data_IF_385196343597
#
_entry.id   IF_385196343597
#
_cell.length_a   1.000
_cell.length_b   1.000
_cell.length_c   1.000
_cell.angle_alpha   90.00
_cell.angle_beta   90.00
_cell.angle_gamma   90.00
#
_symmetry.space_group_name_H-M   'P 1'
#
loop_
_entity.id
_entity.type
_entity.pdbx_description
1 polymer ?
#
# COMPACT_ATOMS: atom_id res chain seq x y z
N UNK A 1 10.89 0.37 -40.47
CA UNK A 1 10.66 -0.72 -41.65
C UNK A 1 11.38 -0.78 -42.49
N UNK A 2 12.19 -1.08 -42.87
CA UNK A 2 13.16 -1.33 -44.18
C UNK A 2 12.53 -2.29 -44.80
N UNK A 3 11.79 -1.70 -45.95
CA UNK A 3 11.30 -3.00 -47.08
C UNK A 3 12.67 -3.02 -48.10
N UNK A 4 13.17 -4.15 -47.90
CA UNK A 4 14.23 -4.82 -48.85
C UNK A 4 13.59 -5.50 -49.99
N UNK A 5 13.75 -4.82 -51.25
CA UNK A 5 13.37 -5.73 -52.65
C UNK A 5 14.95 -6.20 -53.27
N UNK A 6 15.01 -7.56 -52.71
CA UNK A 6 16.59 -8.23 -53.46
C UNK A 6 16.15 -8.67 -54.39
N UNK A 7 16.56 -7.98 -56.05
CA UNK A 7 16.35 -8.82 -57.18
C UNK A 7 17.90 -8.71 -57.33
N UNK A 8 18.29 -9.53 -57.72
CA UNK A 8 19.59 -10.14 -58.10
C UNK A 8 20.59 -10.08 -57.75
N UNK A 9 20.46 -9.69 -56.08
CA UNK A 9 21.95 -9.66 -55.27
C UNK A 9 22.76 -11.37 -55.15
N UNK A 10 23.96 -11.37 -54.97
CA UNK A 10 24.44 -12.22 -54.76
C UNK A 10 25.35 -12.22 -53.42
N UNK A 11 25.31 -11.16 -52.73
CA UNK A 11 25.40 -11.01 -51.26
C UNK A 11 24.58 -9.78 -50.73
N UNK A 12 24.58 -9.91 -49.45
CA UNK A 12 23.75 -8.95 -48.28
C UNK A 12 24.27 -8.81 -47.49
N UNK A 13 25.05 -7.46 -46.84
CA UNK A 13 25.33 -7.64 -45.35
C UNK A 13 24.45 -6.19 -44.73
N UNK A 14 23.93 -6.55 -43.94
CA UNK A 14 23.09 -5.64 -42.96
C UNK A 14 23.64 -5.68 -41.57
N UNK A 15 23.77 -4.65 -41.09
CA UNK A 15 24.04 -3.86 -40.08
C UNK A 15 23.17 -2.92 -39.25
N UNK A 16 22.60 -3.36 -38.35
CA UNK A 16 21.82 -2.47 -37.29
C UNK A 16 22.39 -2.16 -36.13
N UNK A 17 22.40 -0.87 -35.29
CA UNK A 17 22.63 -0.15 -34.62
C UNK A 17 21.32 0.13 -33.51
N UNK A 18 21.52 0.11 -32.51
CA UNK A 18 20.65 0.33 -31.54
C UNK A 18 20.73 1.28 -30.83
N UNK A 19 20.77 2.29 -30.16
CA UNK A 19 20.64 3.56 -29.48
C UNK A 19 21.54 3.41 -28.14
N UNK A 20 22.73 3.79 -27.96
CA UNK A 20 23.54 3.46 -27.16
C UNK A 20 23.34 2.90 -26.02
N UNK A 21 23.75 2.07 -25.11
CA UNK A 21 23.07 1.09 -23.70
C UNK A 21 21.69 0.33 -23.77
N UNK A 22 21.20 0.71 -25.14
CA UNK A 22 20.16 -0.68 -25.36
C UNK A 22 20.94 -1.86 -26.00
N UNK A 23 20.12 -2.92 -25.49
CA UNK A 23 20.53 -4.25 -26.18
C UNK A 23 19.62 -5.15 -27.21
N UNK A 24 20.84 -5.78 -27.77
CA UNK A 24 20.02 -6.20 -28.58
C UNK A 24 19.92 -7.89 -28.30
N UNK A 25 19.15 -8.81 -28.59
CA UNK A 25 19.07 -10.14 -28.68
C UNK A 25 18.23 -10.97 -29.86
N UNK A 26 17.82 -12.02 -29.80
CA UNK A 26 17.09 -13.02 -30.44
C UNK A 26 17.33 -12.70 -32.00
N UNK A 27 18.52 -12.32 -32.61
CA UNK A 27 18.26 -12.63 -34.09
C UNK A 27 17.61 -13.28 -34.78
N UNK A 28 17.16 -13.20 -36.00
CA UNK A 28 16.42 -14.25 -36.81
C UNK A 28 16.97 -14.54 -37.79
N UNK A 29 17.08 -15.78 -38.12
CA UNK A 29 17.70 -16.30 -39.81
C UNK A 29 19.63 -16.36 -39.65
N UNK A 30 20.14 -16.69 -38.31
CA UNK A 30 21.24 -16.49 -38.52
C UNK A 30 21.66 -15.23 -37.92
N UNK A 31 21.34 -14.19 -38.03
CA UNK A 31 22.10 -13.01 -37.25
C UNK A 31 23.06 -13.25 -36.11
N UNK A 32 23.82 -12.29 -36.33
CA UNK A 32 24.81 -12.40 -35.09
C UNK A 32 24.53 -11.01 -34.04
N UNK A 33 25.19 -11.37 -33.23
CA UNK A 33 25.51 -9.92 -32.08
C UNK A 33 26.84 -9.82 -31.94
N UNK A 34 27.40 -8.60 -32.55
CA UNK A 34 29.12 -8.54 -32.88
C UNK A 34 29.52 -7.37 -31.53
N UNK A 35 28.61 -6.41 -30.84
CA UNK A 35 28.32 -5.88 -29.58
C UNK A 35 27.08 -6.28 -29.35
N UNK A 36 26.93 -5.44 -27.51
CA UNK A 36 25.73 -5.63 -27.25
C UNK A 36 24.62 -4.66 -27.77
N UNK A 37 24.94 -3.87 -28.86
CA UNK A 37 23.86 -2.60 -29.53
C UNK A 37 23.75 -2.77 -30.60
N UNK A 38 24.35 -3.99 -31.29
CA UNK A 38 24.53 -4.37 -32.74
C UNK A 38 24.11 -5.88 -33.19
N UNK A 39 23.48 -5.52 -34.31
CA UNK A 39 23.42 -6.90 -35.41
C UNK A 39 23.36 -6.62 -36.40
N UNK A 40 24.02 -8.05 -37.01
CA UNK A 40 24.59 -8.29 -38.16
C UNK A 40 24.03 -9.25 -39.03
N UNK A 41 23.30 -9.54 -40.10
CA UNK A 41 23.05 -10.50 -40.68
C UNK A 41 24.36 -10.58 -42.71
N UNK A 42 24.77 -11.53 -43.12
CA UNK A 42 25.78 -11.11 -44.19
C UNK A 42 24.91 -12.94 -44.49
N UNK A 43 24.36 -13.04 -45.68
CA UNK A 43 24.05 -13.45 -46.95
C UNK A 43 25.03 -13.36 -47.97
N UNK A 44 25.58 -15.08 -48.14
CA UNK A 44 26.20 -15.50 -49.63
C UNK A 44 25.88 -16.39 -50.67
N UNK A 45 25.99 -16.16 -51.62
CA UNK A 45 25.66 -17.20 -52.99
C UNK A 45 24.10 -17.58 -53.10
N UNK A 46 23.12 -16.68 -52.14
CA UNK A 46 21.91 -17.63 -52.24
C UNK A 46 20.88 -16.13 -52.28
N UNK A 47 20.20 -15.36 -53.25
CA UNK A 47 19.44 -14.80 -52.69
C UNK A 47 18.08 -14.88 -51.45
N UNK A 48 18.42 -14.73 -50.50
CA UNK A 48 17.42 -15.06 -49.14
C UNK A 48 16.00 -15.02 -49.92
N UNK A 49 15.38 -15.96 -49.80
CA UNK A 49 13.70 -15.71 -50.02
C UNK A 49 13.42 -15.18 -48.61
N UNK A 50 14.10 -14.27 -48.14
CA UNK A 50 13.69 -13.43 -46.70
C UNK A 50 13.54 -12.50 -46.77
N UNK A 51 11.67 -12.11 -46.76
CA UNK A 51 11.17 -10.57 -47.06
C UNK A 51 11.46 -10.20 -45.65
N UNK A 52 11.98 -10.02 -44.27
CA UNK A 52 12.00 -9.88 -43.10
C UNK A 52 13.01 -9.95 -41.82
N UNK A 53 13.54 -9.85 -41.50
CA UNK A 53 14.63 -9.80 -40.36
C UNK A 53 14.31 -9.26 -39.29
N UNK A 54 14.48 -10.08 -37.90
CA UNK A 54 14.24 -9.47 -36.74
C UNK A 54 14.92 -9.78 -35.84
N UNK A 55 14.63 -8.62 -34.80
CA UNK A 55 15.59 -8.94 -33.43
C UNK A 55 14.95 -8.28 -32.05
N UNK A 56 15.02 -8.61 -30.92
CA UNK A 56 14.51 -8.10 -29.69
C UNK A 56 15.07 -6.85 -29.40
N UNK A 57 14.94 -5.89 -28.76
CA UNK A 57 15.75 -4.80 -28.17
C UNK A 57 14.64 -4.46 -26.44
N UNK A 58 15.90 -4.76 -25.62
CA UNK A 58 15.71 -4.08 -24.44
C UNK A 58 16.49 -2.82 -24.00
N UNK A 59 15.37 -2.20 -23.64
CA UNK A 59 15.63 -0.36 -23.12
C UNK A 59 15.86 -0.55 -21.73
N UNK A 60 16.55 0.72 -21.62
CA UNK A 60 17.09 0.63 -20.24
C UNK A 60 16.26 1.32 -19.44
N UNK A 61 16.12 0.78 -18.20
CA UNK A 61 14.96 1.78 -17.30
C UNK A 61 15.59 3.31 -16.90
N UNK A 62 16.72 3.56 -17.10
CA UNK A 62 16.83 5.34 -17.20
C UNK A 62 16.77 5.78 -18.43
N UNK A 63 16.28 5.25 -19.57
CA UNK A 63 16.19 6.02 -21.07
C UNK A 63 15.33 7.10 -20.70
N UNK A 64 16.03 8.35 -21.55
CA UNK A 64 15.49 9.38 -21.90
C UNK A 64 14.09 9.75 -22.37
N UNK A 65 12.70 10.16 -21.53
CA UNK A 65 11.83 10.30 -22.70
C UNK A 65 12.11 11.09 -23.83
N UNK A 66 11.79 10.69 -25.40
CA UNK A 66 11.93 11.26 -26.60
C UNK A 66 12.55 10.33 -27.59
N UNK A 67 12.99 11.04 -28.45
CA UNK A 67 12.77 9.82 -29.62
C UNK A 67 14.19 9.44 -29.79
N UNK A 68 14.53 8.30 -30.28
CA UNK A 68 15.87 6.97 -30.51
C UNK A 68 15.45 7.30 -31.87
N UNK A 69 16.14 7.57 -32.74
CA UNK A 69 16.52 6.53 -34.39
C UNK A 69 17.33 4.89 -34.21
N UNK A 70 17.64 4.33 -34.91
CA UNK A 70 17.81 3.29 -34.96
C UNK A 70 18.98 3.60 -36.46
N UNK A 71 20.11 2.98 -36.85
CA UNK A 71 20.79 3.35 -37.51
C UNK A 71 21.71 2.76 -37.79
N UNK A 72 22.13 2.35 -39.10
CA UNK A 72 22.80 0.80 -39.18
C UNK A 72 24.01 1.23 -41.08
N UNK A 73 24.39 0.29 -41.07
CA UNK A 73 24.97 0.17 -42.45
C UNK A 73 24.52 -1.26 -43.46
N UNK A 74 24.10 -1.29 -44.56
CA UNK A 74 24.16 -1.93 -45.39
C UNK A 74 24.95 -2.33 -46.94
N UNK A 75 24.86 -3.40 -47.43
CA UNK A 75 25.89 -3.66 -48.67
C UNK A 75 24.58 -4.77 -49.30
N UNK A 76 24.60 -4.37 -50.82
CA UNK A 76 23.80 -5.48 -51.70
C UNK A 76 24.70 -5.10 -52.74
N UNK A 77 25.26 -6.61 -53.06
CA UNK A 77 26.09 -5.98 -54.28
C UNK A 77 25.53 -7.42 -54.91
N UNK A 78 26.58 -6.81 -56.45
CA UNK A 78 26.86 -8.00 -57.86
C UNK A 78 27.77 -7.76 -58.34
N UNK A 79 28.41 -6.13 -58.19
CA UNK A 79 29.46 -5.78 -58.53
C UNK A 79 29.74 -4.91 -57.86
N UNK A 80 30.41 -4.76 -57.04
CA UNK A 80 31.04 -3.70 -56.08
C UNK A 80 30.08 -2.33 -55.87
N UNK A 81 28.87 -2.15 -55.08
CA UNK A 81 28.63 -0.95 -54.02
C UNK A 81 29.33 -1.51 -52.87
N UNK A 82 30.00 -0.28 -52.38
CA UNK A 82 30.37 -0.10 -51.15
C UNK A 82 29.07 0.08 -49.79
N UNK A 83 29.55 -0.26 -48.18
CA UNK A 83 29.31 0.17 -47.52
C UNK A 83 27.68 1.14 -47.59
N UNK A 84 26.57 1.02 -47.35
CA UNK A 84 25.62 2.70 -47.33
C UNK A 84 25.29 2.79 -46.11
N UNK A 85 25.38 3.70 -45.36
CA UNK A 85 24.46 4.02 -44.31
C UNK A 85 23.05 4.03 -44.20
N UNK A 86 22.13 3.62 -43.24
CA UNK A 86 20.76 3.45 -42.87
C UNK A 86 20.88 4.94 -41.95
N UNK A 87 20.18 5.82 -42.35
CA UNK A 87 19.99 6.81 -41.55
C UNK A 87 18.53 7.09 -41.25
N UNK A 88 17.69 6.46 -39.99
CA UNK A 88 16.57 6.51 -39.39
C UNK A 88 15.83 5.59 -40.30
N UNK A 89 15.62 4.56 -40.17
CA UNK A 89 14.76 3.96 -41.25
C UNK A 89 13.75 3.32 -40.05
N UNK A 90 14.04 3.47 -38.81
CA UNK A 90 12.75 3.29 -37.65
C UNK A 90 13.41 4.33 -36.57
N UNK A 91 11.79 4.94 -36.08
CA UNK A 91 11.98 5.95 -34.91
C UNK A 91 10.99 5.21 -33.50
N UNK A 92 11.83 5.34 -33.12
CA UNK A 92 10.96 4.52 -31.41
C UNK A 92 10.69 6.14 -30.28
N UNK A 93 9.28 6.32 -30.23
CA UNK A 93 9.50 7.12 -28.87
C UNK A 93 9.73 6.38 -27.56
N UNK A 94 10.14 6.93 -26.53
CA UNK A 94 10.40 6.33 -25.26
C UNK A 94 9.56 7.48 -24.75
N UNK A 95 8.06 6.96 -24.32
CA UNK A 95 6.65 7.70 -23.59
C UNK A 95 7.04 7.34 -22.34
N UNK A 96 7.09 8.38 -21.60
CA UNK A 96 6.64 8.38 -20.32
C UNK A 96 5.45 7.21 -20.16
N UNK A 97 5.70 6.43 -18.75
CA UNK A 97 4.71 5.28 -18.59
C UNK A 97 3.95 6.45 -17.36
N UNK A 98 2.69 6.03 -17.51
CA UNK A 98 1.53 6.73 -17.28
C UNK A 98 1.44 6.39 -15.66
N UNK A 99 2.15 7.52 -15.09
CA UNK A 99 1.86 7.17 -13.90
C UNK A 99 0.84 6.53 -13.48
N UNK A 100 0.62 5.27 -12.91
CA UNK A 100 -1.21 4.99 -12.38
C UNK A 100 -1.32 6.06 -11.35
N UNK A 101 -3.28 6.30 -11.10
CA UNK A 101 -3.18 7.08 -10.59
C UNK A 101 -3.18 6.83 -9.06
N UNK A 102 -1.96 7.01 -8.24
CA UNK A 102 -1.61 6.37 -6.58
C UNK A 102 -2.75 6.83 -6.37
N UNK A 103 -3.67 5.55 -5.55
CA UNK A 103 -4.61 6.03 -4.25
C UNK A 103 -4.05 6.82 -3.39
N UNK A 104 -4.76 7.98 -3.12
CA UNK A 104 -3.57 9.09 -1.89
C UNK A 104 -3.80 7.82 -0.61
N UNK A 105 -2.22 8.08 -0.22
CA UNK A 105 -1.93 7.37 0.38
C UNK A 105 -2.03 8.10 1.90
N UNK A 106 -3.29 7.97 2.79
CA UNK A 106 -3.85 8.07 4.09
C UNK A 106 -2.90 8.31 4.62
N UNK A 107 -2.07 9.50 5.28
CA UNK A 107 -0.45 10.24 5.80
C UNK A 107 -1.35 9.75 7.51
N UNK A 108 -1.54 8.22 7.89
CA UNK A 108 -2.22 8.12 9.20
C UNK A 108 -0.88 8.53 9.85
N UNK A 109 -1.43 8.68 11.26
CA UNK A 109 -0.11 9.22 12.22
C UNK A 109 -0.10 7.81 12.89
N UNK A 110 1.52 7.33 13.23
CA UNK A 110 1.93 6.12 13.79
C UNK A 110 1.37 5.92 15.47
N UNK A 111 0.69 5.12 16.15
CA UNK A 111 0.05 4.62 17.08
C UNK A 111 1.42 4.98 18.38
N UNK A 112 1.13 5.30 18.95
CA UNK A 112 2.09 5.46 20.00
C UNK A 112 2.39 4.18 21.34
N UNK A 113 2.80 3.53 22.03
CA UNK A 113 2.90 2.21 22.95
C UNK A 113 3.75 3.60 23.79
N UNK A 114 3.24 3.42 24.87
CA UNK A 114 3.82 4.16 26.21
C UNK A 114 4.57 3.41 26.84
N UNK A 115 5.45 3.10 27.94
CA UNK A 115 5.39 2.45 28.69
C UNK A 115 4.95 2.06 30.23
N UNK A 116 4.39 0.81 30.30
CA UNK A 116 3.65 0.62 30.69
C UNK A 116 2.10 0.11 30.23
N UNK A 117 1.06 0.21 30.48
CA UNK A 117 -0.41 -0.32 30.00
C UNK A 117 -0.85 0.60 29.21
N UNK A 118 -0.78 0.37 28.01
CA UNK A 118 -2.01 1.20 27.05
C UNK A 118 -3.08 0.77 26.69
N UNK A 119 -4.32 1.17 27.00
CA UNK A 119 -5.52 0.79 26.26
C UNK A 119 -5.94 1.65 24.81
N UNK A 120 -5.53 0.81 23.80
CA UNK A 120 -5.32 1.29 22.42
C UNK A 120 -6.67 0.34 21.76
N UNK A 121 -6.86 1.29 20.47
CA UNK A 121 -7.99 0.27 19.31
C UNK A 121 -7.25 0.64 18.25
N UNK A 122 -7.61 -0.04 17.46
CA UNK A 122 -7.12 0.03 15.28
C UNK A 122 -9.03 0.33 14.84
N UNK A 123 -8.54 1.61 14.65
CA UNK A 123 -9.95 1.89 14.02
C UNK A 123 -10.87 1.03 13.08
N UNK A 124 -10.43 1.04 12.34
CA UNK A 124 -10.65 0.26 10.63
C UNK A 124 -10.11 -0.62 10.16
N UNK A 125 -10.70 -1.95 9.41
CA UNK A 125 -10.28 -3.45 9.11
C UNK A 125 -9.14 -3.15 8.37
N UNK A 126 -7.87 -3.30 8.59
CA UNK A 126 -6.07 -3.82 8.39
C UNK A 126 -6.36 -4.95 7.08
N UNK A 127 -5.28 -4.39 6.15
CA UNK A 127 -5.03 -5.67 5.10
C UNK A 127 -4.11 -6.57 5.59
N UNK A 128 -3.77 -6.38 6.76
CA UNK A 128 -3.10 -7.66 7.53
C UNK A 128 -3.34 -7.28 9.03
N UNK A 129 -4.36 -8.16 9.74
CA UNK A 129 -4.44 -7.26 10.90
C UNK A 129 -4.19 -8.60 11.78
N UNK A 130 -3.28 -9.12 11.64
CA UNK A 130 -2.40 -9.78 12.55
C UNK A 130 -1.43 -9.57 13.30
N UNK A 131 -1.80 -10.10 14.68
CA UNK A 131 -1.07 -9.40 15.74
C UNK A 131 0.76 -9.48 15.63
N UNK A 132 0.91 -11.07 15.28
CA UNK A 132 2.20 -10.75 14.61
C UNK A 132 3.02 -9.81 13.80
N UNK A 133 2.22 -9.52 13.02
CA UNK A 133 2.44 -8.30 12.05
C UNK A 133 2.53 -7.03 12.33
N UNK A 134 1.30 -6.88 13.21
CA UNK A 134 0.69 -5.45 13.52
C UNK A 134 2.29 -5.37 14.73
N UNK A 135 2.42 -6.11 15.07
CA UNK A 135 3.37 -5.87 16.39
C UNK A 135 4.71 -6.12 16.43
N UNK A 136 4.85 -6.59 15.50
CA UNK A 136 6.45 -6.95 15.06
C UNK A 136 7.75 -6.36 15.64
N UNK A 137 7.55 -5.25 16.12
CA UNK A 137 8.69 -4.20 16.06
C UNK A 137 8.31 -3.93 17.87
N UNK A 138 7.17 -4.37 18.38
CA UNK A 138 6.96 -3.70 19.81
C UNK A 138 6.83 -5.25 20.51
N UNK A 139 8.33 -4.70 21.84
CA UNK A 139 8.32 -5.56 22.73
C UNK A 139 7.48 -5.11 24.04
N UNK A 140 6.35 -6.02 24.04
CA UNK A 140 5.07 -6.22 25.10
C UNK A 140 5.32 -7.20 26.02
N UNK A 141 5.16 -7.29 27.28
CA UNK A 141 4.31 -8.09 28.11
C UNK A 141 3.16 -9.11 27.90
N UNK A 142 1.97 -8.19 27.53
CA UNK A 142 0.71 -8.93 27.26
C UNK A 142 -0.16 -8.16 26.93
N UNK A 143 -0.56 -8.57 25.74
CA UNK A 143 -1.61 -8.04 25.13
C UNK A 143 -3.23 -8.79 25.03
N UNK A 144 -4.32 -8.17 25.55
CA UNK A 144 -5.43 -8.80 26.06
C UNK A 144 -6.52 -7.73 25.64
N UNK A 145 -7.70 -8.36 25.33
CA UNK A 145 -8.95 -7.76 25.14
C UNK A 145 -9.91 -8.07 25.85
N UNK A 146 -10.99 -7.68 26.52
CA UNK A 146 -12.46 -7.91 27.32
C UNK A 146 -13.12 -8.50 26.33
N UNK A 147 -13.96 -9.69 26.91
CA UNK A 147 -15.26 -10.15 25.51
C UNK A 147 -16.16 -10.43 26.77
N UNK A 148 -17.08 -9.09 26.21
CA UNK A 148 -17.87 -9.12 27.39
C UNK A 148 -19.26 -10.31 27.22
N UNK A 149 -19.72 -11.03 26.30
CA UNK A 149 -20.30 -11.80 25.85
C UNK A 149 -19.86 -13.14 27.19
N UNK A 150 -18.32 -13.19 27.09
CA UNK A 150 -18.16 -14.45 27.95
C UNK A 150 -17.55 -14.09 29.18
N UNK A 151 -18.02 -12.33 29.33
CA UNK A 151 -16.71 -11.97 30.73
C UNK A 151 -15.51 -12.20 31.00
N UNK A 152 -15.08 -12.42 30.21
CA UNK A 152 -13.65 -13.25 30.09
C UNK A 152 -12.26 -12.03 29.29
N UNK A 153 -11.35 -11.99 29.83
CA UNK A 153 -10.00 -12.17 28.95
C UNK A 153 -10.00 -12.86 28.13
N UNK A 154 -9.36 -12.36 26.89
CA UNK A 154 -9.22 -13.57 25.54
C UNK A 154 -7.58 -12.78 24.89
N UNK A 155 -6.71 -13.35 25.03
CA UNK A 155 -5.63 -13.12 24.04
C UNK A 155 -5.59 -13.12 22.17
N UNK A 156 -6.01 -12.11 21.90
CA UNK A 156 -6.29 -11.97 20.00
C UNK A 156 -5.00 -12.35 19.61
N UNK A 157 -5.93 -13.45 18.34
CA UNK A 157 -4.71 -12.85 16.98
C UNK A 157 -4.64 -12.08 16.31
N UNK A 158 -5.87 -11.58 16.02
CA UNK A 158 -5.97 -10.49 15.00
C UNK A 158 -6.11 -9.15 15.94
N UNK A 159 -5.99 -7.90 15.03
CA UNK A 159 -6.99 -7.08 15.76
C UNK A 159 -8.11 -6.94 14.70
N UNK A 160 -9.68 -6.38 15.11
CA UNK A 160 -9.96 -6.16 14.36
C UNK A 160 -10.94 -4.69 15.26
N UNK A 161 -11.25 -4.22 14.52
CA UNK A 161 -12.03 -2.75 14.42
C UNK A 161 -13.19 -3.06 15.62
N UNK A 162 -13.26 -1.28 16.20
CA UNK A 162 -14.15 -1.44 17.07
C UNK A 162 -14.05 -2.36 18.50
N UNK A 163 -13.05 -2.84 18.49
CA UNK A 163 -12.03 -3.81 19.73
C UNK A 163 -11.36 -2.33 20.50
N UNK A 164 -11.20 -2.77 21.96
CA UNK A 164 -10.08 -2.10 22.24
C UNK A 164 -9.24 -3.06 23.07
N UNK A 165 -7.97 -2.79 23.46
CA UNK A 165 -7.20 -3.99 23.15
C UNK A 165 -6.29 -3.11 24.50
N UNK A 166 -5.79 -3.56 26.26
CA UNK A 166 -5.05 -3.84 26.99
C UNK A 166 -3.41 -4.35 26.36
N UNK A 167 -2.66 -3.30 26.03
CA UNK A 167 -1.27 -3.95 25.69
C UNK A 167 -0.22 -3.35 26.90
N UNK A 168 1.02 -3.84 27.11
CA UNK A 168 1.88 -3.68 28.44
C UNK A 168 2.95 -3.95 27.30
N UNK A 169 3.88 -2.73 27.63
CA UNK A 169 4.80 -1.73 26.40
C UNK A 169 6.15 -2.76 28.46
N UNK A 170 6.80 -3.13 27.37
CA UNK A 170 7.81 -4.06 28.21
C UNK A 170 9.37 -3.10 28.44
N UNK A 171 9.07 -1.53 27.75
CA UNK A 171 10.09 -0.43 27.34
C UNK A 171 9.88 0.28 28.29
N UNK A 172 11.40 1.08 28.58
CA UNK A 172 11.06 2.65 29.45
C UNK A 172 10.97 3.43 28.67
N UNK A 173 10.80 3.73 27.52
CA UNK A 173 10.62 4.32 26.35
C UNK A 173 9.49 4.11 25.17
N UNK A 174 9.16 4.98 24.45
CA UNK A 174 7.41 4.98 23.68
C UNK A 174 7.90 3.94 22.41
N UNK A 175 7.04 3.49 21.81
CA UNK A 175 7.43 2.34 20.71
C UNK A 175 6.02 2.54 20.17
N UNK A 176 6.75 2.78 18.61
CA UNK A 176 5.89 2.96 17.16
C UNK A 176 5.62 1.60 16.58
N UNK A 177 4.25 1.95 16.20
CA UNK A 177 3.88 0.78 15.18
C UNK A 177 3.33 1.74 14.13
N UNK A 178 4.24 1.69 13.30
CA UNK A 178 4.68 2.76 11.43
C UNK A 178 3.10 2.61 11.22
N UNK A 179 2.61 3.67 10.57
CA UNK A 179 1.42 3.77 9.74
C UNK A 179 1.71 2.85 8.46
N UNK A 180 2.88 2.47 8.07
CA UNK A 180 2.72 1.81 6.44
C UNK A 180 2.40 0.19 7.27
N UNK A 181 2.48 -0.09 8.70
CA UNK A 181 2.06 -1.25 8.84
C UNK A 181 0.27 -0.97 8.77
N UNK A 182 0.01 -0.13 9.22
CA UNK A 182 -1.55 0.27 9.56
C UNK A 182 -2.52 0.46 8.11
N UNK A 183 -1.95 -0.11 7.40
CA UNK A 183 -3.05 0.02 5.78
C UNK A 183 -4.16 -0.35 5.88
N UNK A 184 -4.91 0.52 5.74
CA UNK A 184 -6.60 -0.02 5.47
C UNK A 184 -6.80 -1.22 4.56
N UNK A 185 -7.90 -2.14 4.78
CA UNK A 185 -8.16 -3.06 3.80
C UNK A 185 -9.10 -1.83 3.17
N UNK A 186 -8.83 -2.23 1.62
CA UNK A 186 -9.47 -1.06 0.19
C UNK A 186 -10.36 -1.91 -0.60
N UNK A 187 -11.02 -2.73 -0.74
CA UNK A 187 -12.50 -1.59 -0.29
C UNK A 187 -12.67 -2.11 0.88
N UNK A 188 -12.98 -1.36 2.02
CA UNK A 188 -13.55 -2.26 3.84
C UNK A 188 -15.16 -1.91 3.35
N UNK A 189 -15.17 -3.14 4.22
CA UNK A 189 -16.78 -2.61 4.93
C UNK A 189 -17.25 -2.00 5.79
N UNK A 190 -18.04 -1.20 6.09
CA UNK A 190 -18.36 -0.49 8.03
C UNK A 190 -18.53 -1.45 8.91
N UNK A 191 -17.63 -1.40 9.75
CA UNK A 191 -17.24 -2.81 10.99
C UNK A 191 -18.68 -2.17 11.75
N UNK A 192 -19.27 -3.55 12.49
CA UNK A 192 -20.22 -4.14 13.26
C UNK A 192 -19.66 -4.46 14.35
N UNK A 193 -19.83 -4.48 15.75
CA UNK A 193 -19.58 -4.77 16.71
C UNK A 193 -21.25 -5.39 17.90
N UNK A 194 -20.98 -6.13 18.62
CA UNK A 194 -22.32 -6.56 19.34
C UNK A 194 -21.72 -6.07 20.72
N UNK A 195 -22.59 -5.13 21.40
CA UNK A 195 -22.32 -5.16 22.91
C UNK A 195 -23.09 -5.70 23.77
N UNK A 196 -23.20 -5.76 24.76
CA UNK A 196 -23.71 -6.41 26.13
C UNK A 196 -24.08 -5.85 27.04
N UNK A 197 -24.87 -6.50 28.20
CA UNK A 197 -25.13 -5.78 28.82
C UNK A 197 -24.14 -5.59 30.37
N UNK A 198 -23.33 -4.32 30.69
CA UNK A 198 -22.21 -4.53 31.38
C UNK A 198 -21.01 -3.56 31.12
N UNK A 199 -19.81 -3.25 31.33
CA UNK A 199 -18.91 -2.90 30.65
C UNK A 199 -18.35 -4.02 29.44
N UNK A 200 -18.39 -2.79 28.23
CA UNK A 200 -17.76 -3.34 27.55
C UNK A 200 -16.52 -2.65 26.65
N UNK A 201 -15.13 -3.16 26.38
CA UNK A 201 -14.28 -2.58 26.09
C UNK A 201 -14.49 -2.22 24.26
N UNK A 202 -14.65 -0.39 24.20
CA UNK A 202 -14.67 -0.54 22.55
C UNK A 202 -13.46 0.56 22.15
N UNK A 203 -13.02 0.12 20.97
CA UNK A 203 -12.02 0.72 19.96
C UNK A 203 -12.97 2.30 19.16
N UNK A 204 -12.38 2.59 18.82
CA UNK A 204 -12.76 3.78 17.60
C UNK A 204 -13.60 3.52 16.58
N UNK A 205 -13.89 3.87 15.59
CA UNK A 205 -14.55 3.63 14.13
C UNK A 205 -13.22 4.21 13.42
N UNK A 206 -14.19 3.84 11.84
CA UNK A 206 -13.60 3.89 10.58
C UNK A 206 -13.28 5.26 9.95
N UNK A 207 -12.64 6.33 11.29
CA UNK A 207 -12.34 7.91 10.97
C UNK A 207 -10.99 7.90 12.08
N UNK A 208 -10.53 8.88 11.14
CA UNK A 208 -9.24 9.52 11.98
C UNK A 208 -9.73 11.01 12.50
N UNK A 209 -10.68 11.18 12.19
CA UNK A 209 -10.88 12.69 12.74
C UNK A 209 -11.53 12.06 14.70
N UNK A 210 -11.07 12.75 15.16
CA UNK A 210 -11.35 13.18 16.51
C UNK A 210 -13.28 13.31 16.96
N UNK A 211 -14.05 12.49 17.73
CA UNK A 211 -15.67 13.02 17.46
C UNK A 211 -16.40 12.71 18.90
N UNK A 212 -17.07 13.54 19.60
CA UNK A 212 -17.40 13.65 20.37
C UNK A 212 -18.50 12.17 20.81
N UNK A 213 -18.46 11.40 21.65
CA UNK A 213 -19.12 10.10 22.42
C UNK A 213 -20.93 9.85 21.68
N UNK A 214 -21.10 11.11 21.74
CA UNK A 214 -23.11 11.46 21.52
C UNK A 214 -23.00 11.00 19.63
N UNK A 215 -22.03 11.60 19.17
CA UNK A 215 -22.02 11.00 17.47
C UNK A 215 -21.14 9.41 17.65
N UNK A 216 -20.19 9.30 18.12
CA UNK A 216 -19.57 8.02 17.83
C UNK A 216 -20.80 7.17 18.25
N UNK A 217 -21.16 6.53 19.57
CA UNK A 217 -21.96 5.97 20.13
C UNK A 217 -23.56 6.03 19.62
N UNK A 218 -23.72 6.88 18.95
CA UNK A 218 -25.05 7.38 18.44
C UNK A 218 -25.98 5.99 18.26
N UNK A 219 -25.29 4.80 17.49
CA UNK A 219 -25.95 3.99 16.84
C UNK A 219 -26.62 2.55 18.39
N UNK A 220 -26.23 3.13 19.11
CA UNK A 220 -26.66 2.18 20.90
C UNK A 220 -27.18 3.25 21.91
N UNK A 221 -27.21 4.68 21.32
CA UNK A 221 -27.51 5.80 22.53
C UNK A 221 -28.78 5.68 23.47
N UNK A 222 -29.84 4.76 23.22
CA UNK A 222 -30.60 4.57 24.13
C UNK A 222 -30.30 2.94 25.08
N UNK A 223 -28.99 2.77 24.71
CA UNK A 223 -28.79 1.35 25.34
C UNK A 223 -27.53 1.37 26.34
N UNK A 224 -26.76 2.45 26.20
CA UNK A 224 -25.46 2.79 27.22
C UNK A 224 -25.72 4.01 28.24
N UNK A 225 -25.04 3.60 29.08
CA UNK A 225 -25.18 5.23 30.36
C UNK A 225 -23.94 5.80 30.40
N UNK A 226 -23.09 5.16 30.49
CA UNK A 226 -21.47 6.00 30.68
C UNK A 226 -20.33 5.51 29.50
N UNK A 227 -19.63 6.53 29.59
CA UNK A 227 -18.33 6.26 28.71
C UNK A 227 -17.05 6.21 29.43
N UNK A 228 -16.04 5.53 29.75
CA UNK A 228 -14.70 5.94 30.08
C UNK A 228 -13.49 6.08 29.04
N UNK A 229 -12.84 7.13 29.04
CA UNK A 229 -11.65 7.10 28.36
C UNK A 229 -10.80 8.42 28.58
N UNK A 230 -9.85 8.74 27.39
CA UNK A 230 -9.22 7.58 27.04
C UNK A 230 -8.36 7.61 28.41
N UNK A 231 -7.32 6.34 28.13
CA UNK A 231 -6.44 5.97 29.76
C UNK A 231 -5.35 6.67 29.18
N UNK A 232 -4.73 7.47 30.15
CA UNK A 232 -3.32 8.15 30.67
C UNK A 232 -2.38 7.12 31.08
N UNK A 233 -1.64 6.51 30.53
CA UNK A 233 -0.44 5.70 30.56
C UNK A 233 0.31 5.92 31.36
N UNK A 234 0.82 7.46 31.06
CA UNK A 234 1.78 8.27 32.09
C UNK A 234 1.29 8.06 33.54
N UNK A 235 0.20 8.72 33.78
CA UNK A 235 -0.70 8.83 35.28
C UNK A 235 -1.20 7.52 35.63
N UNK A 236 -1.68 6.38 34.93
CA UNK A 236 -1.91 5.13 34.98
C UNK A 236 -3.68 5.43 35.72
N UNK A 237 -4.62 6.12 34.60
CA UNK A 237 -5.65 6.43 34.93
C UNK A 237 -6.19 7.13 33.74
N UNK A 238 -7.78 7.08 34.02
CA UNK A 238 -8.86 7.83 32.61
C UNK A 238 -8.62 9.24 33.00
N UNK A 239 -8.79 9.90 31.63
CA UNK A 239 -8.80 11.45 31.81
C UNK A 239 -10.65 12.00 32.08
N UNK A 240 -11.47 11.29 31.61
CA UNK A 240 -12.60 11.48 31.55
C UNK A 240 -13.89 10.29 31.89
N UNK A 241 -14.79 10.96 31.98
CA UNK A 241 -16.65 9.68 32.41
C UNK A 241 -17.26 11.13 31.82
N UNK A 242 -17.82 10.19 30.54
CA UNK A 242 -18.83 10.61 29.80
C UNK A 242 -19.98 10.12 30.13
N UNK A 243 -21.36 10.91 30.87
CA UNK A 243 -22.54 10.43 30.64
C UNK A 243 -24.04 10.82 30.14
N UNK A 244 -24.24 9.83 29.66
CA UNK A 244 -25.21 9.73 28.36
C UNK A 244 -26.50 10.40 28.44
N UNK A 245 -26.86 11.22 27.48
CA UNK A 245 -28.38 12.67 27.67
C UNK A 245 -27.66 13.37 29.20
N UNK A 246 -26.89 13.67 29.42
CA UNK A 246 -26.25 15.12 29.77
C UNK A 246 -25.36 16.15 28.76
N UNK A 247 -25.00 17.26 28.88
CA UNK A 247 -24.39 17.98 28.31
C UNK A 247 -23.38 18.74 29.09
N UNK A 248 -22.11 18.96 28.61
CA UNK A 248 -21.05 19.94 29.03
C UNK A 248 -20.65 19.47 30.07
N UNK A 249 -20.03 20.66 30.88
CA UNK A 249 -19.47 19.64 32.13
C UNK A 249 -19.94 20.04 33.41
N UNK A 250 -20.05 18.54 34.26
CA UNK A 250 -20.88 18.51 35.12
C UNK A 250 -19.90 18.76 36.38
N UNK A 251 -18.88 18.03 36.48
CA UNK A 251 -18.01 17.81 37.64
C UNK A 251 -16.70 17.31 37.62
N UNK A 252 -15.56 18.24 37.74
CA UNK A 252 -14.28 17.34 37.68
C UNK A 252 -13.66 16.36 36.07
N UNK A 253 -13.73 15.45 36.05
CA UNK A 253 -13.55 14.62 35.25
C UNK A 253 -14.96 13.88 34.41
N UNK A 254 -15.79 14.42 35.28
CA UNK A 254 -17.15 14.27 34.66
C UNK A 254 -17.94 15.39 33.66
N UNK A 255 -18.07 14.62 32.51
CA UNK A 255 -18.16 15.31 31.09
C UNK A 255 -19.67 14.66 30.68
N UNK A 256 -20.58 15.97 29.80
CA UNK A 256 -21.58 15.16 29.13
C UNK A 256 -20.91 14.25 27.92
N UNK A 257 -21.34 13.72 26.69
CA UNK A 257 -21.13 12.85 25.64
C UNK A 257 -21.31 13.42 24.70
N UNK A 258 -21.52 14.86 24.74
CA UNK A 258 -21.25 16.26 23.66
C UNK A 258 -20.13 16.44 23.17
N UNK A 259 -19.31 16.59 24.82
CA UNK A 259 -17.69 16.78 24.98
C UNK A 259 -16.56 15.86 25.20
N UNK A 260 -17.63 15.12 25.57
CA UNK A 260 -16.39 13.65 25.77
C UNK A 260 -16.12 13.53 24.48
N UNK A 261 -14.90 13.63 24.46
CA UNK A 261 -13.83 13.37 22.61
C UNK A 261 -13.53 11.88 23.13
N UNK A 262 -13.90 11.41 21.89
CA UNK A 262 -13.10 9.37 21.37
C UNK A 262 -11.99 10.36 20.18
N UNK A 263 -11.16 9.59 20.37
CA UNK A 263 -9.85 9.71 19.06
C UNK A 263 -9.66 8.42 18.53
N UNK A 264 -9.22 8.26 17.75
CA UNK A 264 -8.46 7.33 17.02
C UNK A 264 -7.31 6.86 17.62
N UNK A 265 -7.19 5.15 17.71
CA UNK A 265 -5.91 4.12 18.48
C UNK A 265 -6.66 4.45 19.71
N UNK A 266 -7.76 5.05 20.45
CA UNK A 266 -8.05 5.15 22.01
C UNK A 266 -8.92 3.73 21.87
N UNK A 267 -8.67 3.28 23.44
CA UNK A 267 -9.63 1.99 24.00
C UNK A 267 -10.57 3.32 25.11
N UNK A 268 -11.91 2.43 24.95
CA UNK A 268 -12.83 3.07 26.09
C UNK A 268 -13.30 1.90 26.57
N UNK A 269 -13.64 2.21 27.99
CA UNK A 269 -15.35 1.41 28.65
C UNK A 269 -16.30 1.85 28.44
N UNK A 270 -17.34 1.21 27.98
CA UNK A 270 -18.85 1.68 28.07
C UNK A 270 -19.52 0.76 28.47
N UNK A 271 -20.32 1.51 29.58
CA UNK A 271 -21.23 0.74 30.28
C UNK A 271 -22.70 0.64 29.64
N UNK A 272 -23.47 -0.59 29.37
CA UNK A 272 -24.24 -1.08 28.47
C UNK A 272 -25.34 -1.49 29.24
N UNK A 273 -26.21 -1.51 29.06
CA UNK A 273 -27.55 -1.82 29.72
C UNK A 273 -28.72 -2.29 29.14
N UNK A 274 -28.66 -2.65 27.94
CA UNK A 274 -28.89 -3.71 26.69
C UNK A 274 -28.81 -4.13 25.77
N UNK A 275 -28.40 -5.47 25.64
CA UNK A 275 -27.81 -5.93 23.71
C UNK A 275 -27.79 -4.98 22.66
N UNK A 276 -27.06 -4.47 21.94
CA UNK A 276 -27.27 -3.61 20.68
C UNK A 276 -26.10 -3.78 19.76
N UNK A 277 -26.04 -3.23 18.67
CA UNK A 277 -24.70 -3.22 18.10
C UNK A 277 -24.60 -1.78 17.42
N UNK A 278 -23.14 -1.70 17.92
CA UNK A 278 -22.19 -0.62 17.61
C UNK A 278 -21.72 -0.71 16.24
N UNK A 279 -22.02 0.58 15.42
CA UNK A 279 -22.40 0.48 13.50
C UNK A 279 -21.02 1.47 13.16
N UNK A 280 -19.73 1.28 12.94
CA UNK A 280 -18.98 2.26 12.53
C UNK A 280 -19.16 3.00 11.33
N UNK A 281 -19.12 4.11 10.61
CA UNK A 281 -19.45 5.04 10.11
C UNK A 281 -18.56 5.75 9.22
#
# INVERSE_FOLDING_TARGET
LLDLTLVGADKTVIEDNVPAGWLVSNPSDGGSIEDTNTVNWIFINSAPGVTQLTYDVTIPGDAAVGPYTFGGEFDLAVAAPGLQTITCDTQMNVVEVPEEPECPVADYDPIVIEPCWNFMSVPFALNNSSVEFVLADINYNNLLYWNTSGAIWEIPTEFEPLKAYWIESNESVDQLISSEILEPLTPAVPPTMTVYPGWNAIGYTDSMAILPAELMLGSIDESYMVVIGPYDSANGMYEQIGHNGETGVISGIHVGTDIFDMGPYEGFWVYVTQEDTIAGF
#
